data_IF_346697829987
#
_entry.id   IF_346697829987
#
_cell.length_a   1.000
_cell.length_b   1.000
_cell.length_c   1.000
_cell.angle_alpha   90.00
_cell.angle_beta   90.00
_cell.angle_gamma   90.00
#
_symmetry.space_group_name_H-M   'P 1'
#
loop_
_entity.id
_entity.type
_entity.pdbx_description
1 polymer ?
#
# COMPACT_ATOMS: atom_id res chain seq x y z
N UNK A 1 -66.25 4.26 52.53
CA UNK A 1 -66.45 4.34 51.18
C UNK A 1 -65.81 5.74 50.81
N UNK A 2 -65.30 5.77 49.54
CA UNK A 2 -63.68 7.05 48.56
C UNK A 2 -62.57 6.21 48.76
N UNK A 3 -62.24 5.55 48.09
CA UNK A 3 -61.54 6.25 46.75
C UNK A 3 -60.86 7.02 46.41
N UNK A 4 -59.67 6.56 45.92
CA UNK A 4 -58.55 6.84 44.86
C UNK A 4 -57.62 8.22 45.69
N UNK A 5 -56.27 8.26 45.18
CA UNK A 5 -55.88 8.03 43.53
C UNK A 5 -54.29 7.47 43.82
N UNK A 6 -53.50 6.99 43.39
CA UNK A 6 -51.97 6.35 42.93
C UNK A 6 -51.56 7.43 42.22
N UNK A 7 -50.78 8.68 42.40
CA UNK A 7 -50.13 9.29 41.46
C UNK A 7 -48.98 8.62 40.83
N UNK A 8 -48.83 8.37 39.77
CA UNK A 8 -47.94 7.70 38.82
C UNK A 8 -46.34 8.88 38.29
N UNK A 9 -45.55 8.84 38.77
CA UNK A 9 -45.03 10.25 38.60
C UNK A 9 -44.01 9.51 37.49
N UNK A 10 -44.19 10.18 36.27
CA UNK A 10 -43.55 9.86 34.88
C UNK A 10 -42.45 10.93 35.01
N UNK A 11 -41.39 10.16 34.86
CA UNK A 11 -39.96 11.13 35.03
C UNK A 11 -39.83 10.70 33.42
N UNK A 12 -40.00 12.56 32.66
CA UNK A 12 -39.35 12.55 31.69
C UNK A 12 -38.34 12.49 31.69
N UNK A 13 -37.47 11.65 31.35
CA UNK A 13 -35.75 11.34 30.82
C UNK A 13 -36.04 12.61 29.63
N UNK A 14 -35.70 13.49 29.33
CA UNK A 14 -35.12 14.36 28.46
C UNK A 14 -33.89 13.69 27.67
N UNK A 15 -34.45 13.13 26.42
CA UNK A 15 -33.51 12.56 25.52
C UNK A 15 -32.58 14.19 25.12
N UNK A 16 -31.18 14.47 25.91
CA UNK A 16 -30.22 15.16 25.30
C UNK A 16 -29.92 14.61 24.15
N UNK A 17 -30.30 15.06 22.53
CA UNK A 17 -29.59 15.00 21.55
C UNK A 17 -28.40 15.21 21.71
N UNK A 18 -27.33 15.16 21.83
CA UNK A 18 -26.27 15.58 21.87
C UNK A 18 -26.24 15.73 20.03
N UNK A 19 -25.55 17.03 19.84
CA UNK A 19 -25.73 17.39 18.36
C UNK A 19 -24.47 16.65 18.11
N UNK A 20 -24.47 15.76 17.42
CA UNK A 20 -23.24 14.68 16.52
C UNK A 20 -22.72 15.95 15.04
N UNK A 21 -22.36 17.01 15.19
CA UNK A 21 -22.71 17.85 13.99
C UNK A 21 -20.93 18.32 14.58
N UNK A 22 -20.34 17.96 13.05
CA UNK A 22 -18.91 18.97 12.89
C UNK A 22 -17.52 17.90 13.14
N UNK A 23 -18.02 16.31 13.06
CA UNK A 23 -16.27 15.68 12.90
C UNK A 23 -16.80 15.01 11.49
N UNK A 24 -17.49 14.81 10.47
CA UNK A 24 -17.18 14.17 9.51
C UNK A 24 -17.04 15.58 8.17
N UNK A 25 -17.75 16.62 8.49
CA UNK A 25 -16.73 17.80 7.67
C UNK A 25 -15.21 18.04 7.64
N UNK A 26 -15.29 17.83 8.94
CA UNK A 26 -13.62 18.47 9.05
C UNK A 26 -12.93 17.09 8.62
N UNK A 27 -12.84 15.80 8.99
CA UNK A 27 -12.52 14.59 8.55
C UNK A 27 -12.24 14.97 6.85
N UNK A 28 -13.57 14.86 6.14
CA UNK A 28 -13.67 14.99 4.70
C UNK A 28 -13.10 16.26 4.30
N UNK A 29 -12.77 17.38 4.67
CA UNK A 29 -11.72 17.98 4.66
C UNK A 29 -10.72 18.05 4.61
N UNK A 30 -10.28 17.19 5.30
CA UNK A 30 -8.34 16.96 5.69
C UNK A 30 -8.37 15.77 4.58
N UNK A 31 -9.27 14.59 4.08
CA UNK A 31 -8.93 13.89 3.34
C UNK A 31 -9.01 14.53 1.91
N UNK A 32 -10.08 15.40 1.29
CA UNK A 32 -9.80 16.63 -0.02
C UNK A 32 -8.17 16.69 0.37
N UNK A 33 -8.01 17.57 1.12
CA UNK A 33 -6.62 17.90 0.75
C UNK A 33 -5.56 17.28 0.76
N UNK A 34 -5.33 16.03 1.49
CA UNK A 34 -4.45 15.04 1.21
C UNK A 34 -4.91 14.12 -0.59
N UNK A 35 -5.76 14.33 -0.59
CA UNK A 35 -6.60 14.01 -2.12
C UNK A 35 -5.70 14.57 -3.28
N UNK A 36 -6.30 15.87 -3.23
CA UNK A 36 -5.74 17.27 -4.22
C UNK A 36 -4.09 16.67 -4.16
N UNK A 37 -3.40 17.03 -3.03
CA UNK A 37 -2.14 17.37 -2.61
C UNK A 37 -1.47 15.88 -3.71
N UNK A 38 -2.16 14.55 -3.37
CA UNK A 38 -1.41 13.70 -3.79
C UNK A 38 -1.79 13.32 -5.64
N UNK A 39 -2.89 13.68 -6.18
CA UNK A 39 -3.26 13.90 -7.69
C UNK A 39 -2.25 15.31 -8.06
N UNK A 40 -2.19 16.17 -7.65
CA UNK A 40 -1.42 17.61 -8.08
C UNK A 40 0.29 16.94 -8.17
N UNK A 41 0.53 15.92 -7.45
CA UNK A 41 1.76 15.44 -7.58
C UNK A 41 2.32 14.29 -8.26
N UNK A 42 1.15 13.96 -9.42
CA UNK A 42 0.98 12.91 -10.56
C UNK A 42 1.05 11.14 -10.08
N UNK A 43 -0.07 11.38 -9.24
CA UNK A 43 -0.50 9.77 -8.42
C UNK A 43 -1.46 8.84 -9.71
N UNK A 44 -2.18 10.06 -10.33
CA UNK A 44 -2.55 9.60 -11.64
C UNK A 44 -1.96 9.99 -12.67
N UNK A 45 -0.62 9.79 -12.71
CA UNK A 45 0.17 9.95 -14.18
C UNK A 45 -0.35 9.23 -15.19
N UNK A 46 -0.06 8.11 -14.65
CA UNK A 46 0.20 6.37 -15.30
C UNK A 46 -1.24 5.75 -15.20
N UNK A 47 -2.45 6.60 -14.32
CA UNK A 47 -3.62 5.99 -14.61
C UNK A 47 -4.12 5.41 -16.04
N UNK A 48 -5.05 4.49 -15.40
CA UNK A 48 -5.88 4.20 -17.38
C UNK A 48 -6.46 5.09 -18.08
N UNK A 49 -6.15 5.94 -18.80
CA UNK A 49 -6.95 7.06 -19.30
C UNK A 49 -8.28 6.94 -19.39
N UNK A 50 -8.75 5.97 -19.39
CA UNK A 50 -10.05 5.65 -19.62
C UNK A 50 -11.34 5.72 -17.66
N UNK A 51 -10.33 5.47 -16.93
CA UNK A 51 -10.69 5.74 -15.77
C UNK A 51 -10.20 7.20 -14.87
N UNK A 52 -9.01 7.82 -15.62
CA UNK A 52 -9.03 9.40 -14.88
C UNK A 52 -9.68 9.90 -14.22
N UNK A 53 -10.81 10.03 -15.12
CA UNK A 53 -12.32 10.87 -14.31
C UNK A 53 -12.42 10.27 -12.90
N UNK A 54 -12.90 8.92 -12.99
CA UNK A 54 -13.31 8.45 -11.78
C UNK A 54 -12.57 8.21 -10.68
N UNK A 55 -11.33 7.66 -11.02
CA UNK A 55 -10.30 7.75 -10.19
C UNK A 55 -10.05 8.86 -9.77
N UNK A 56 -9.93 10.25 -9.91
CA UNK A 56 -9.65 11.51 -9.12
C UNK A 56 -10.73 11.49 -8.37
N UNK A 57 -12.26 11.30 -8.67
CA UNK A 57 -12.94 11.57 -7.66
C UNK A 57 -13.00 10.42 -6.48
N UNK A 58 -12.77 9.37 -7.07
CA UNK A 58 -12.80 7.95 -5.86
C UNK A 58 -11.73 8.62 -4.99
N UNK A 59 -10.89 9.01 -5.05
CA UNK A 59 -9.64 9.14 -4.28
C UNK A 59 -9.74 10.73 -3.58
N UNK A 60 -10.39 11.30 -4.16
CA UNK A 60 -11.15 12.48 -3.08
C UNK A 60 -11.92 12.28 -2.31
N UNK A 61 -12.72 11.22 -2.60
CA UNK A 61 -13.99 10.92 -1.60
C UNK A 61 -13.18 9.64 -0.78
N UNK A 62 -12.62 9.22 -1.09
CA UNK A 62 -12.56 8.32 0.16
C UNK A 62 -11.10 8.07 0.38
N UNK A 63 -10.11 8.87 -0.25
CA UNK A 63 -8.22 8.78 -0.50
C UNK A 63 -7.75 7.05 -0.57
N UNK A 64 -8.61 6.64 -1.56
CA UNK A 64 -8.37 4.65 -1.88
C UNK A 64 -7.21 4.99 -2.84
N UNK A 65 -5.90 4.49 -2.72
CA UNK A 65 -5.05 4.27 -2.89
C UNK A 65 -4.64 3.17 -3.90
N UNK A 66 -5.68 2.00 -3.86
CA UNK A 66 -5.32 0.96 -3.99
C UNK A 66 -6.13 0.48 -5.23
N UNK A 67 -6.43 1.19 -5.78
CA UNK A 67 -7.20 0.91 -7.24
C UNK A 67 -5.85 0.67 -8.18
N UNK A 68 -6.26 -0.93 -8.50
CA UNK A 68 -5.15 -1.58 -9.71
C UNK A 68 -4.89 -0.76 -10.57
N UNK A 69 -5.96 0.04 -11.22
CA UNK A 69 -5.70 0.79 -12.35
C UNK A 69 -5.02 2.30 -12.50
N UNK A 70 -4.54 2.51 -11.33
CA UNK A 70 -3.80 3.51 -11.56
C UNK A 70 -1.86 3.61 -11.73
N UNK A 71 -2.00 1.93 -11.60
CA UNK A 71 -0.57 1.22 -12.11
C UNK A 71 0.75 1.42 -11.11
N UNK A 72 0.20 1.86 -10.06
CA UNK A 72 1.09 1.91 -8.68
C UNK A 72 1.13 0.93 -7.54
N UNK A 73 0.27 0.05 -7.68
CA UNK A 73 -0.02 -1.18 -6.41
C UNK A 73 0.25 -2.36 -7.05
N UNK A 74 0.60 -3.40 -6.55
CA UNK A 74 0.73 -4.81 -6.82
C UNK A 74 0.83 -5.77 -5.42
N UNK A 75 -0.33 -6.66 -5.71
CA UNK A 75 0.47 -7.92 -4.53
C UNK A 75 1.36 -8.76 -4.47
N UNK A 76 2.49 -8.48 -3.84
CA UNK A 76 3.54 -9.62 -3.76
C UNK A 76 3.40 -10.97 -3.61
N UNK A 77 2.47 -11.19 -1.99
CA UNK A 77 2.72 -11.59 -1.24
C UNK A 77 4.10 -12.00 -0.79
N UNK A 78 4.75 -12.01 0.50
CA UNK A 78 6.17 -12.32 1.47
C UNK A 78 6.49 -13.50 0.93
N UNK A 79 5.64 -14.61 1.60
CA UNK A 79 5.93 -16.01 1.00
C UNK A 79 6.08 -16.91 -0.19
N UNK A 80 5.24 -16.14 -1.32
CA UNK A 80 5.40 -16.53 -2.98
C UNK A 80 6.49 -15.80 -3.48
N UNK A 81 7.17 -14.50 -2.68
CA UNK A 81 8.73 -13.93 -2.93
C UNK A 81 9.44 -14.64 -2.32
N UNK A 82 9.52 -14.99 -1.11
CA UNK A 82 10.35 -15.70 -0.67
C UNK A 82 10.80 -17.30 -1.01
N UNK A 83 9.65 -17.90 -1.62
CA UNK A 83 9.43 -19.37 -1.83
C UNK A 83 9.52 -19.32 -3.50
N UNK A 84 10.30 -18.13 -4.21
CA UNK A 84 10.64 -17.87 -5.53
C UNK A 84 9.28 -18.65 -6.32
N UNK A 85 8.07 -17.84 -6.20
CA UNK A 85 7.37 -17.64 -7.34
C UNK A 85 6.91 -16.77 -7.76
N UNK A 86 7.90 -16.59 -8.91
CA UNK A 86 8.07 -15.33 -8.90
C UNK A 86 6.81 -15.14 -10.32
N UNK A 87 5.75 -15.92 -10.96
CA UNK A 87 4.94 -16.31 -11.78
C UNK A 87 3.70 -16.07 -11.08
N UNK A 88 3.46 -15.11 -9.78
CA UNK A 88 2.34 -15.23 -8.77
C UNK A 88 2.55 -13.47 -8.90
N UNK A 89 3.55 -12.81 -8.77
CA UNK A 89 3.34 -11.22 -8.69
C UNK A 89 4.09 -10.13 -9.97
N UNK A 90 4.92 -11.04 -10.69
CA UNK A 90 5.93 -10.30 -12.09
C UNK A 90 5.03 -9.76 -12.68
N UNK A 91 3.88 -10.86 -13.69
CA UNK A 91 3.40 -10.18 -14.47
C UNK A 91 2.55 -8.99 -14.01
N UNK A 92 1.82 -8.79 -12.58
CA UNK A 92 1.35 -7.74 -12.36
C UNK A 92 2.36 -6.63 -12.50
N UNK A 93 3.97 -6.95 -11.71
CA UNK A 93 4.41 -5.72 -11.49
C UNK A 93 5.53 -5.38 -12.64
N UNK A 94 5.65 -6.00 -14.28
CA UNK A 94 5.55 -5.50 -14.93
C UNK A 94 4.41 -4.88 -16.13
N UNK A 95 3.25 -4.67 -15.47
CA UNK A 95 2.52 -4.13 -16.07
C UNK A 95 2.51 -2.28 -15.30
N UNK A 96 2.93 -2.46 -14.68
CA UNK A 96 3.27 -1.24 -13.52
C UNK A 96 4.64 -0.74 -14.26
N UNK A 97 5.55 -1.24 -14.06
CA UNK A 97 7.07 -1.11 -14.40
C UNK A 97 7.44 -0.68 -15.74
N UNK A 98 5.83 -1.29 -17.29
CA UNK A 98 6.32 -1.24 -18.57
C UNK A 98 5.97 0.11 -18.94
N UNK A 99 4.52 0.64 -18.05
CA UNK A 99 4.50 2.63 -17.97
C UNK A 99 5.66 3.21 -17.93
N UNK A 100 6.41 2.61 -17.45
CA UNK A 100 7.76 3.69 -17.44
C UNK A 100 8.88 2.68 -17.92
N UNK A 101 8.50 2.42 -19.03
CA UNK A 101 9.86 1.26 -19.74
C UNK A 101 10.50 0.39 -19.64
N UNK A 102 10.10 -0.03 -18.55
CA UNK A 102 10.60 -0.76 -17.42
C UNK A 102 10.49 -2.28 -17.91
N UNK A 103 11.37 -3.47 -18.04
CA UNK A 103 10.74 -4.80 -18.02
C UNK A 103 11.52 -5.25 -17.15
N UNK A 104 10.96 -6.03 -16.18
CA UNK A 104 11.76 -6.97 -15.00
C UNK A 104 11.99 -8.77 -15.46
N UNK A 105 12.85 -9.35 -15.08
CA UNK A 105 13.07 -10.29 -15.02
C UNK A 105 13.42 -10.82 -13.52
N UNK A 106 12.69 -11.74 -12.72
CA UNK A 106 13.08 -12.70 -11.84
C UNK A 106 13.53 -14.13 -11.51
N UNK A 107 13.99 -15.23 -11.69
CA UNK A 107 14.21 -16.39 -11.32
C UNK A 107 15.07 -16.85 -10.11
N UNK A 108 15.01 -18.35 -9.94
CA UNK A 108 16.13 -18.53 -8.77
C UNK A 108 17.45 -18.90 -10.21
N UNK A 109 18.55 -18.76 -9.20
CA UNK A 109 19.77 -18.98 -9.55
C UNK A 109 20.00 -20.23 -10.25
N UNK A 110 19.77 -21.24 -9.17
CA UNK A 110 19.73 -22.82 -9.45
C UNK A 110 19.00 -23.64 -8.71
N UNK A 111 18.90 -24.89 -9.24
CA UNK A 111 17.96 -25.71 -8.55
C UNK A 111 18.75 -26.47 -7.39
N UNK A 112 19.91 -26.30 -7.46
CA UNK A 112 20.88 -27.21 -6.59
C UNK A 112 21.69 -26.61 -5.16
N UNK A 113 21.26 -26.62 -4.27
CA UNK A 113 21.94 -26.54 -2.78
C UNK A 113 20.89 -25.05 -2.88
N UNK A 114 20.61 -25.04 -1.30
CA UNK A 114 21.05 -24.00 -0.29
C UNK A 114 21.05 -22.71 -0.49
N UNK A 115 20.74 -21.93 -1.82
CA UNK A 115 21.20 -20.73 -1.85
C UNK A 115 19.82 -20.13 -2.38
N UNK A 116 19.54 -19.22 -1.11
CA UNK A 116 18.73 -18.30 -1.55
C UNK A 116 18.72 -17.59 -2.90
N UNK A 117 19.44 -17.13 -3.42
CA UNK A 117 19.93 -16.39 -4.67
C UNK A 117 19.48 -16.22 -5.57
N UNK A 118 18.71 -15.43 -6.21
CA UNK A 118 17.99 -15.12 -7.52
C UNK A 118 18.49 -14.17 -8.11
N UNK A 119 18.41 -14.50 -9.71
CA UNK A 119 18.68 -13.59 -10.88
C UNK A 119 17.61 -12.48 -11.01
N UNK A 120 17.93 -10.98 -10.73
CA UNK A 120 17.44 -10.42 -11.35
C UNK A 120 17.95 -9.28 -12.17
N UNK A 121 17.00 -9.34 -13.19
CA UNK A 121 17.30 -8.73 -14.84
C UNK A 121 18.95 -9.31 -15.08
N UNK A 122 19.19 -10.28 -15.06
CA UNK A 122 20.76 -11.08 -14.91
C UNK A 122 21.81 -10.82 -13.75
N UNK A 123 21.38 -9.79 -12.77
CA UNK A 123 22.21 -9.52 -11.56
C UNK A 123 21.68 -10.60 -10.65
N UNK A 124 22.82 -11.39 -9.80
CA UNK A 124 22.70 -12.11 -8.91
C UNK A 124 22.54 -11.63 -7.21
N UNK A 125 21.28 -11.78 -7.00
CA UNK A 125 20.83 -11.01 -5.45
C UNK A 125 20.56 -12.23 -4.37
N UNK A 126 21.00 -11.61 -3.35
CA UNK A 126 20.54 -13.12 -2.35
C UNK A 126 19.48 -12.52 -1.34
N UNK A 127 18.34 -13.12 -1.58
CA UNK A 127 16.94 -12.45 -0.60
C UNK A 127 17.47 -12.34 0.38
N UNK A 128 17.79 -13.72 0.75
CA UNK A 128 17.81 -13.69 2.30
C UNK A 128 19.28 -14.49 2.82
N UNK A 129 19.76 -14.92 4.06
CA UNK A 129 20.62 -15.78 4.54
C UNK A 129 19.99 -16.74 5.31
N UNK A 130 20.75 -18.02 5.30
CA UNK A 130 20.30 -19.31 6.18
C UNK A 130 19.93 -18.85 7.94
N UNK A 131 20.29 -17.72 7.96
CA UNK A 131 20.10 -17.32 9.76
C UNK A 131 18.98 -16.17 9.29
N UNK A 132 18.60 -15.98 8.20
CA UNK A 132 16.96 -15.21 8.28
C UNK A 132 15.99 -16.19 8.64
N UNK A 133 16.42 -17.37 7.83
CA UNK A 133 15.58 -18.97 7.89
C UNK A 133 14.92 -19.49 8.88
N UNK A 134 16.09 -19.67 10.08
CA UNK A 134 16.73 -20.17 10.89
C UNK A 134 15.62 -19.42 12.47
N UNK A 135 15.85 -18.22 11.70
CA UNK A 135 15.25 -17.00 13.02
C UNK A 135 13.69 -16.73 12.24
N UNK A 136 13.27 -17.14 11.07
CA UNK A 136 11.63 -16.82 10.61
C UNK A 136 11.04 -15.46 9.59
N UNK A 137 12.68 -14.75 10.20
CA UNK A 137 12.76 -13.43 9.31
C UNK A 137 12.59 -13.13 7.79
N UNK A 138 12.75 -14.37 7.24
CA UNK A 138 13.02 -14.50 5.68
C UNK A 138 11.81 -13.72 4.91
N UNK A 139 10.74 -13.83 5.85
CA UNK A 139 9.69 -13.07 5.08
C UNK A 139 9.36 -11.63 4.97
N UNK A 140 10.66 -10.92 5.53
CA UNK A 140 10.71 -9.69 5.90
C UNK A 140 11.80 -9.24 4.69
N UNK A 141 13.29 -10.08 5.58
CA UNK A 141 14.67 -9.90 4.31
C UNK A 141 14.15 -9.99 3.33
N UNK A 142 13.52 -10.86 2.12
CA UNK A 142 13.47 -11.52 1.17
C UNK A 142 12.70 -10.41 0.31
N UNK A 143 11.61 -9.50 0.93
CA UNK A 143 10.92 -8.74 -0.21
C UNK A 143 11.90 -6.85 -0.19
N UNK A 144 12.78 -6.84 0.95
CA UNK A 144 13.22 -5.65 1.24
C UNK A 144 14.75 -5.91 -0.02
N UNK A 145 15.13 -6.77 0.25
CA UNK A 145 16.58 -7.33 -0.56
C UNK A 145 15.81 -7.35 -2.14
N UNK A 146 14.79 -7.94 -2.44
CA UNK A 146 14.70 -7.69 -3.84
C UNK A 146 14.05 -6.45 -4.45
N UNK A 147 13.59 -5.54 -3.58
CA UNK A 147 12.66 -4.09 -4.24
C UNK A 147 14.21 -3.34 -3.69
N UNK A 148 15.15 -3.41 -2.94
CA UNK A 148 16.16 -2.77 -2.89
C UNK A 148 16.62 -2.76 -4.49
N UNK A 149 17.10 -3.90 -4.91
CA UNK A 149 17.55 -4.19 -6.32
C UNK A 149 16.41 -3.55 -7.41
N UNK A 150 15.25 -4.07 -6.98
CA UNK A 150 14.33 -3.24 -8.38
C UNK A 150 14.71 -1.60 -8.36
N UNK A 151 14.29 -0.88 -6.80
CA UNK A 151 15.02 0.28 -6.67
C UNK A 151 16.41 0.70 -7.09
N UNK A 152 17.72 -0.05 -7.36
CA UNK A 152 18.22 0.63 -7.77
C UNK A 152 18.31 0.50 -9.77
N UNK A 153 17.41 -0.46 -10.18
CA UNK A 153 17.80 -0.61 -11.70
C UNK A 153 16.40 0.48 -12.06
N UNK A 154 15.66 1.20 -11.19
CA UNK A 154 15.12 2.39 -11.17
C UNK A 154 15.60 3.78 -11.66
N UNK A 155 16.29 3.67 -10.49
CA UNK A 155 17.29 4.81 -10.52
C UNK A 155 18.51 4.73 -11.47
N UNK A 156 18.76 3.34 -12.12
CA UNK A 156 19.72 3.49 -13.10
C UNK A 156 19.07 4.08 -14.80
N UNK A 157 17.78 4.01 -14.90
CA UNK A 157 17.12 4.53 -15.69
C UNK A 157 16.67 6.14 -15.18
N UNK A 158 17.08 6.81 -14.49
CA UNK A 158 16.80 8.13 -14.35
C UNK A 158 15.38 8.22 -13.86
N UNK A 159 14.79 6.93 -12.64
CA UNK A 159 13.63 7.52 -12.34
C UNK A 159 13.42 7.94 -11.20
N UNK A 160 12.83 8.55 -10.83
CA UNK A 160 12.15 9.98 -9.35
C UNK A 160 11.40 8.74 -8.59
N UNK A 161 10.86 7.66 -8.91
CA UNK A 161 10.06 7.02 -8.47
C UNK A 161 10.73 5.54 -7.79
N UNK A 162 10.10 5.14 -6.58
CA UNK A 162 10.53 3.59 -6.41
C UNK A 162 9.39 3.09 -5.52
N UNK A 163 9.82 1.87 -5.33
CA UNK A 163 8.95 1.32 -4.66
C UNK A 163 8.95 1.34 -3.20
N UNK A 164 7.73 1.25 -2.27
CA UNK A 164 8.00 0.90 -1.14
C UNK A 164 6.93 0.04 -0.93
N UNK A 165 7.17 -0.40 0.40
CA UNK A 165 6.42 -2.01 0.89
C UNK A 165 5.00 -1.61 1.39
N UNK A 166 4.30 -2.46 1.97
CA UNK A 166 3.00 -2.12 2.47
C UNK A 166 2.61 -3.37 3.17
N UNK A 167 2.17 -3.40 4.18
CA UNK A 167 1.88 -4.72 4.77
C UNK A 167 3.12 -5.23 5.11
N UNK A 168 3.01 -6.64 5.27
CA UNK A 168 4.04 -8.03 5.51
C UNK A 168 3.69 -9.54 5.56
N UNK A 169 3.91 -10.81 5.52
CA UNK A 169 3.32 -11.76 5.52
C UNK A 169 2.63 -11.98 3.40
N UNK A 170 2.03 -12.79 4.05
CA UNK A 170 0.85 -13.09 2.75
C UNK A 170 0.10 -11.83 1.74
N UNK A 171 -0.19 -10.53 3.08
CA UNK A 171 -0.63 -9.35 2.49
C UNK A 171 0.23 -8.30 1.75
N UNK A 172 1.75 -8.97 1.91
CA UNK A 172 2.81 -7.86 1.51
C UNK A 172 1.85 -7.27 -0.02
N UNK A 173 1.93 -5.97 -0.32
CA UNK A 173 1.86 -5.47 -1.60
C UNK A 173 3.24 -4.08 -1.35
N UNK A 174 3.38 -3.67 -2.96
CA UNK A 174 3.93 -2.90 -2.61
C UNK A 174 3.40 -1.82 -3.92
N UNK A 175 4.51 -0.03 -3.33
CA UNK A 175 3.62 0.65 -4.24
C UNK A 175 4.46 1.62 -4.80
N UNK A 176 4.61 1.71 -6.21
CA UNK A 176 5.58 2.49 -6.82
C UNK A 176 5.46 4.11 -6.47
N UNK A 177 5.81 5.13 -5.73
CA UNK A 177 5.98 6.44 -5.37
C UNK A 177 6.88 7.03 -5.69
N UNK A 178 6.82 8.43 -6.05
CA UNK A 178 8.29 9.37 -5.58
C UNK A 178 7.96 9.92 -4.21
N UNK A 179 9.53 10.29 -3.57
CA UNK A 179 9.56 10.53 -2.27
C UNK A 179 8.17 11.70 -1.81
N UNK A 180 7.71 12.31 -2.29
CA UNK A 180 6.63 13.55 -2.15
C UNK A 180 5.90 12.72 -2.03
N UNK A 181 5.65 11.89 -2.95
CA UNK A 181 3.90 10.74 -2.87
C UNK A 181 3.76 10.32 -1.71
N UNK A 182 5.06 9.71 -1.62
CA UNK A 182 5.44 8.77 -0.34
C UNK A 182 5.20 9.70 1.22
N UNK A 183 5.54 10.62 1.22
CA UNK A 183 4.99 11.85 2.61
C UNK A 183 3.57 11.86 2.32
N UNK A 184 3.23 12.45 1.47
CA UNK A 184 1.73 13.05 1.59
C UNK A 184 1.41 10.93 1.92
N UNK A 185 1.09 10.20 1.78
CA UNK A 185 0.63 9.13 2.13
C UNK A 185 0.69 8.56 3.45
N UNK A 186 1.84 8.68 3.74
CA UNK A 186 2.58 8.83 4.88
C UNK A 186 1.97 9.62 6.02
N UNK A 187 1.37 11.44 5.70
CA UNK A 187 1.14 12.19 6.18
C UNK A 187 -0.47 12.14 6.74
N UNK A 188 -1.09 11.31 5.71
CA UNK A 188 -2.28 10.86 5.41
C UNK A 188 -2.90 9.91 6.69
N UNK A 189 -1.89 8.65 6.47
CA UNK A 189 -1.92 7.84 7.90
C UNK A 189 -1.12 7.76 8.87
N UNK A 190 -1.06 9.15 9.23
CA UNK A 190 -0.38 9.64 10.87
C UNK A 190 -0.95 8.87 11.54
N UNK A 191 -0.02 8.12 12.40
CA UNK A 191 -1.14 7.51 13.45
C UNK A 191 -1.38 5.72 13.14
N UNK A 192 -1.33 5.54 12.04
CA UNK A 192 -2.04 4.70 11.94
C UNK A 192 -0.04 3.60 11.18
N UNK A 193 0.57 3.22 11.64
CA UNK A 193 1.89 2.90 11.28
C UNK A 193 1.23 1.24 10.02
N UNK A 194 0.25 0.54 10.29
CA UNK A 194 0.02 -0.30 9.37
C UNK A 194 -0.74 -0.31 8.16
N UNK A 195 -1.04 1.03 8.16
CA UNK A 195 -1.39 1.66 6.65
C UNK A 195 -0.40 2.44 6.07
N UNK A 196 0.83 2.60 6.35
CA UNK A 196 1.90 3.96 5.79
C UNK A 196 2.85 2.66 5.15
N UNK A 197 3.21 2.93 4.16
CA UNK A 197 4.32 2.24 3.34
C UNK A 197 5.21 2.37 4.32
N UNK A 198 6.42 1.58 3.59
CA UNK A 198 7.87 1.68 3.94
C UNK A 198 8.85 1.70 2.72
N UNK A 199 10.42 1.89 3.37
CA UNK A 199 10.89 1.94 2.05
C UNK A 199 11.87 0.62 2.53
N UNK A 200 12.16 -0.33 1.68
CA UNK A 200 12.66 -1.50 1.36
C UNK A 200 14.18 -1.46 2.30
#
# INVERSE_FOLDING_TARGET
>A
MKQLVLIYLIFMISCNQDKGTNNNNVQKSEKGNYAAKLINNGFLKYADSSRVGSSKAHLTDSFDIYDDDNFRIAHIDAEELAEFSFDFFLPRLNRILAKRGISLSAQKLNDKENSFNVLVNGDTIQLYTQKDLDNNTFWDTAPRNFFKKVNEILKAKNSDEQFYLLYGSNDLHTMLLTDKQFSIIAGYYEGNIKETPYKP
#
